data_IF_955843276474
#
_entry.id   IF_955843276474
#
_cell.length_a   1.000
_cell.length_b   1.000
_cell.length_c   1.000
_cell.angle_alpha   90.00
_cell.angle_beta   90.00
_cell.angle_gamma   90.00
#
_symmetry.space_group_name_H-M   'P 1'
#
loop_
_entity.id
_entity.type
_entity.pdbx_description
1 polymer ?
#
# COMPACT_ATOMS: atom_id res chain seq x y z
N UNK A 1 -31.16 27.94 14.47
CA UNK A 1 -31.65 27.01 12.95
C UNK A 1 -30.34 26.21 12.76
N UNK A 2 -30.22 25.21 11.49
CA UNK A 2 -29.27 24.36 11.15
C UNK A 2 -28.16 25.18 10.59
N UNK A 3 -28.44 26.15 10.26
CA UNK A 3 -27.13 26.95 9.72
C UNK A 3 -26.29 27.37 11.16
N UNK A 4 -25.86 27.76 12.00
CA UNK A 4 -26.06 28.25 13.39
C UNK A 4 -24.89 26.32 13.75
N UNK A 5 -25.61 25.62 13.67
CA UNK A 5 -25.13 24.38 13.92
C UNK A 5 -24.13 24.37 13.08
N UNK A 6 -24.47 23.67 11.60
CA UNK A 6 -23.30 23.70 10.63
C UNK A 6 -21.87 24.63 10.84
N UNK A 7 -22.35 26.04 11.11
CA UNK A 7 -21.41 26.97 11.63
C UNK A 7 -20.26 26.48 12.65
N UNK A 8 -20.85 26.27 13.88
CA UNK A 8 -20.64 25.87 14.64
C UNK A 8 -19.54 24.54 14.89
N UNK A 9 -19.81 23.41 14.07
CA UNK A 9 -19.45 22.36 13.17
C UNK A 9 -18.35 22.39 12.54
N UNK A 10 -18.40 23.63 11.68
CA UNK A 10 -17.03 23.50 11.08
C UNK A 10 -16.51 24.84 11.93
N UNK A 11 -16.14 25.32 12.86
CA UNK A 11 -15.22 26.08 13.52
C UNK A 11 -14.25 24.87 13.96
N UNK A 12 -15.41 23.89 15.05
CA UNK A 12 -14.97 22.59 15.71
C UNK A 12 -14.01 21.85 14.89
N UNK A 13 -14.29 21.36 13.94
CA UNK A 13 -13.73 20.74 12.94
C UNK A 13 -11.92 21.42 12.73
N UNK A 14 -12.63 22.62 12.41
CA UNK A 14 -10.65 23.83 12.41
C UNK A 14 -10.08 23.43 13.17
N UNK A 15 -10.64 23.45 14.59
CA UNK A 15 -10.28 23.85 15.84
C UNK A 15 -9.10 22.23 15.69
N UNK A 16 -10.11 21.01 16.18
CA UNK A 16 -9.86 19.49 16.12
C UNK A 16 -8.83 19.47 15.09
N UNK A 17 -8.58 19.80 13.86
CA UNK A 17 -7.09 19.95 12.65
C UNK A 17 -6.24 20.72 13.23
N UNK A 18 -6.06 22.00 13.84
CA UNK A 18 -5.20 22.72 13.98
C UNK A 18 -4.48 21.87 15.94
N UNK A 19 -5.37 21.25 16.15
CA UNK A 19 -4.61 20.73 18.02
C UNK A 19 -4.53 19.54 17.45
N UNK A 20 -4.60 19.01 16.02
CA UNK A 20 -3.77 17.92 15.83
C UNK A 20 -4.72 16.54 16.83
N UNK A 21 -6.17 16.83 16.99
CA UNK A 21 -7.25 15.53 17.21
C UNK A 21 -7.99 15.31 15.91
N UNK A 22 -7.16 14.12 15.21
CA UNK A 22 -7.67 13.74 14.03
C UNK A 22 -8.87 12.98 14.29
N UNK A 23 -9.19 12.07 15.58
CA UNK A 23 -10.25 11.27 15.51
C UNK A 23 -11.36 12.33 15.96
N UNK A 24 -11.21 13.21 16.69
CA UNK A 24 -12.12 14.39 16.59
C UNK A 24 -12.72 14.82 15.61
N UNK A 25 -11.47 15.24 14.86
CA UNK A 25 -11.94 16.34 13.42
C UNK A 25 -12.87 15.40 12.30
N UNK A 26 -12.40 13.64 12.60
CA UNK A 26 -12.96 13.11 11.76
C UNK A 26 -14.73 12.73 12.04
N UNK A 27 -14.51 12.43 13.54
CA UNK A 27 -16.35 12.39 13.54
C UNK A 27 -16.71 13.62 13.72
N UNK A 28 -15.85 14.80 13.73
CA UNK A 28 -16.77 15.97 13.18
C UNK A 28 -17.21 16.54 12.32
N UNK A 29 -16.53 16.08 11.44
CA UNK A 29 -16.49 15.96 9.66
C UNK A 29 -17.79 15.19 9.33
N UNK A 30 -17.42 13.79 10.04
CA UNK A 30 -18.86 13.46 9.89
C UNK A 30 -20.27 13.98 9.79
N UNK A 31 -20.41 14.41 11.22
CA UNK A 31 -21.54 14.67 11.45
C UNK A 31 -21.57 16.29 10.21
N UNK A 32 -21.00 16.89 9.87
CA UNK A 32 -20.93 18.25 8.64
C UNK A 32 -21.87 17.13 7.33
N UNK A 33 -20.81 16.04 7.41
CA UNK A 33 -21.37 15.56 5.92
C UNK A 33 -22.73 14.71 6.03
N UNK A 34 -23.17 14.40 7.52
CA UNK A 34 -25.15 14.08 7.83
C UNK A 34 -25.79 15.25 7.11
N UNK A 35 -25.08 17.11 7.75
CA UNK A 35 -25.97 18.07 7.53
C UNK A 35 -25.72 18.27 6.54
N UNK A 36 -25.37 17.88 5.27
CA UNK A 36 -25.11 18.37 4.04
C UNK A 36 -23.92 19.56 3.92
N UNK A 37 -23.00 19.37 5.10
CA UNK A 37 -22.29 20.45 5.28
C UNK A 37 -21.00 19.99 3.79
N UNK A 38 -21.03 19.31 2.93
CA UNK A 38 -20.33 19.08 2.15
C UNK A 38 -20.83 18.63 1.03
N UNK A 39 -20.38 18.30 -0.41
CA UNK A 39 -20.69 17.27 -1.47
C UNK A 39 -20.33 16.23 -1.20
N UNK A 40 -21.00 15.14 -1.73
CA UNK A 40 -20.81 13.52 -1.50
C UNK A 40 -19.50 13.35 -1.72
N UNK A 41 -19.04 13.50 -2.53
CA UNK A 41 -17.50 13.29 -2.73
C UNK A 41 -16.31 14.17 -2.17
N UNK A 42 -16.68 15.80 -1.92
CA UNK A 42 -15.47 16.07 -1.04
C UNK A 42 -15.68 15.81 0.64
N UNK A 43 -17.13 15.30 1.01
CA UNK A 43 -16.68 14.47 2.32
C UNK A 43 -16.46 13.49 2.68
N UNK A 44 -16.39 12.09 1.32
CA UNK A 44 -15.68 10.94 1.15
C UNK A 44 -14.02 11.20 1.22
N UNK A 45 -13.42 12.01 0.21
CA UNK A 45 -12.38 12.26 0.34
C UNK A 45 -11.69 13.10 1.73
N UNK A 46 -12.53 13.68 2.08
CA UNK A 46 -11.98 14.47 3.51
C UNK A 46 -12.24 13.54 4.91
N UNK A 47 -13.26 12.41 5.19
CA UNK A 47 -12.62 11.50 6.22
C UNK A 47 -12.06 10.67 5.55
N UNK A 48 -11.57 9.95 4.70
CA UNK A 48 -10.73 9.18 4.27
C UNK A 48 -9.01 10.20 4.82
N UNK A 49 -9.55 11.31 4.42
CA UNK A 49 -7.77 12.14 4.94
C UNK A 49 -7.65 11.71 6.50
N UNK A 50 -8.32 12.31 6.89
CA UNK A 50 -8.94 12.34 8.52
C UNK A 50 -7.94 10.81 9.05
N UNK A 51 -9.23 9.86 8.69
CA UNK A 51 -8.60 8.38 8.87
C UNK A 51 -7.44 8.25 9.01
N UNK A 52 -6.99 8.11 7.29
CA UNK A 52 -5.57 8.55 7.70
C UNK A 52 -4.34 8.71 8.29
N UNK A 53 -4.90 10.09 8.60
CA UNK A 53 -4.21 11.21 9.66
C UNK A 53 -4.18 10.79 10.88
N UNK A 54 -5.55 9.98 11.63
CA UNK A 54 -5.33 9.12 12.75
C UNK A 54 -4.57 8.12 12.82
N UNK A 55 -4.51 7.29 12.13
CA UNK A 55 -3.42 6.47 12.02
C UNK A 55 -2.28 6.50 11.61
N UNK A 56 -1.33 7.50 11.13
CA UNK A 56 -0.53 8.06 10.89
C UNK A 56 0.55 8.60 12.45
N UNK A 57 -0.37 9.13 13.24
CA UNK A 57 -0.45 9.95 14.60
C UNK A 57 -0.03 8.43 15.27
N UNK A 58 -0.11 7.37 15.33
CA UNK A 58 0.21 6.00 16.27
C UNK A 58 1.77 5.60 16.07
N UNK A 59 2.13 5.77 17.49
CA UNK A 59 3.69 5.70 17.27
C UNK A 59 4.36 4.22 17.71
N UNK A 60 3.43 3.28 17.77
CA UNK A 60 3.08 1.68 18.45
C UNK A 60 2.42 1.32 18.42
N UNK A 61 2.41 -0.40 17.94
CA UNK A 61 0.95 -1.12 17.38
C UNK A 61 -0.11 -1.05 18.55
N UNK A 62 0.15 -0.63 19.53
CA UNK A 62 -1.01 -0.81 20.59
C UNK A 62 -1.52 0.07 19.94
N UNK A 63 -1.15 2.01 20.02
CA UNK A 63 -1.83 3.08 20.10
C UNK A 63 -2.51 2.95 18.37
N UNK A 64 -1.72 2.35 17.05
CA UNK A 64 -2.95 1.45 16.01
C UNK A 64 -3.57 1.18 16.54
N UNK A 65 -4.01 0.33 16.93
CA UNK A 65 -5.25 -0.87 17.35
C UNK A 65 -5.79 0.04 17.87
N UNK A 66 -5.68 0.38 18.64
CA UNK A 66 -7.01 1.68 19.76
C UNK A 66 -7.15 2.45 18.63
N UNK A 67 -6.34 3.20 17.38
CA UNK A 67 -6.54 4.69 16.46
C UNK A 67 -7.87 3.33 15.82
N UNK A 68 -7.22 2.46 15.09
CA UNK A 68 -8.40 1.39 14.03
C UNK A 68 -9.71 0.67 15.08
N UNK A 69 -9.57 1.05 16.19
CA UNK A 69 -11.15 0.46 17.07
C UNK A 69 -11.66 1.59 16.90
N UNK A 70 -10.95 3.18 17.52
CA UNK A 70 -12.11 3.99 17.31
C UNK A 70 -12.42 4.53 15.79
N UNK A 71 -12.01 4.02 15.15
CA UNK A 71 -12.89 4.05 13.55
C UNK A 71 -14.08 4.39 13.50
N UNK A 72 -14.95 4.68 12.65
CA UNK A 72 -16.04 4.02 12.40
C UNK A 72 -16.06 3.17 11.77
N UNK A 73 -17.12 1.68 11.63
CA UNK A 73 -17.04 0.60 10.47
C UNK A 73 -17.17 0.57 9.25
N UNK A 74 -17.60 2.47 8.95
CA UNK A 74 -17.14 2.46 7.74
C UNK A 74 -16.13 3.02 6.50
N UNK A 75 -15.30 3.48 7.80
CA UNK A 75 -13.78 3.78 7.60
C UNK A 75 -13.00 2.96 7.46
N UNK A 76 -13.22 1.44 8.30
CA UNK A 76 -12.66 0.27 8.43
C UNK A 76 -12.76 -0.46 7.64
N UNK A 77 -13.86 -0.12 6.46
CA UNK A 77 -14.33 -0.85 5.34
C UNK A 77 -14.17 -0.08 4.21
N UNK A 78 -13.34 0.95 4.55
CA UNK A 78 -12.11 1.50 3.15
C UNK A 78 -10.93 0.65 2.99
N UNK A 79 -11.20 0.11 1.33
CA UNK A 79 -9.89 -0.43 0.76
C UNK A 79 -8.42 0.41 1.29
N UNK A 80 -8.89 1.65 1.24
CA UNK A 80 -7.23 2.34 1.22
C UNK A 80 -6.92 2.52 2.63
N UNK A 81 -7.93 2.74 3.69
CA UNK A 81 -7.67 2.90 4.82
C UNK A 81 -6.65 1.59 5.30
N UNK A 82 -7.71 0.91 5.13
CA UNK A 82 -7.22 -0.84 5.88
C UNK A 82 -5.64 -0.55 4.82
N UNK A 83 -5.45 -0.80 3.66
CA UNK A 83 -4.47 -0.45 3.18
C UNK A 83 -3.14 -0.09 4.44
N UNK A 84 -3.54 1.19 4.01
CA UNK A 84 -2.40 1.35 5.53
C UNK A 84 -2.05 1.63 6.81
N UNK A 85 -3.50 1.23 7.02
CA UNK A 85 -3.60 0.79 8.65
C UNK A 85 -2.49 -0.49 8.63
N UNK A 86 -2.54 -0.76 7.72
CA UNK A 86 -1.89 -2.52 7.68
C UNK A 86 -0.54 -2.62 7.47
N UNK A 87 -0.15 -1.53 6.58
CA UNK A 87 1.16 -1.29 6.14
C UNK A 87 1.79 -0.80 7.05
N UNK A 88 1.38 -0.08 7.79
CA UNK A 88 1.85 0.48 9.32
C UNK A 88 2.09 -0.25 10.21
N UNK A 89 1.09 -1.09 10.59
CA UNK A 89 1.13 -2.59 11.66
C UNK A 89 2.06 -3.40 11.25
N UNK A 90 2.54 -3.77 9.67
CA UNK A 90 3.37 -4.30 9.68
C UNK A 90 4.88 -3.45 9.42
N UNK A 91 4.76 -2.33 9.43
CA UNK A 91 6.16 -1.64 9.94
C UNK A 91 6.14 -1.41 11.27
N UNK A 92 5.46 -1.89 12.10
CA UNK A 92 5.71 -1.80 13.49
C UNK A 92 6.16 -3.47 13.91
N UNK A 93 6.26 -4.06 13.08
CA UNK A 93 6.60 -5.47 13.18
C UNK A 93 5.24 -6.28 13.72
N UNK A 94 4.33 -6.20 13.13
CA UNK A 94 3.31 -6.49 13.41
C UNK A 94 2.80 -7.53 12.25
N UNK A 95 3.50 -8.01 11.41
CA UNK A 95 3.13 -8.51 9.96
C UNK A 95 1.93 -9.08 10.07
N UNK A 96 1.89 -10.51 10.51
CA UNK A 96 0.82 -11.21 10.94
C UNK A 96 -0.57 -10.31 11.22
N UNK A 97 -0.25 -9.98 11.79
CA UNK A 97 -1.35 -8.51 12.23
C UNK A 97 -2.06 -8.09 11.08
N UNK A 98 -1.02 -7.46 10.41
CA UNK A 98 -1.51 -6.68 9.12
C UNK A 98 -2.12 -7.25 8.21
N UNK A 99 -1.66 -8.74 7.59
CA UNK A 99 -2.17 -9.65 6.76
C UNK A 99 -3.59 -10.22 7.24
N UNK A 100 -3.82 -10.12 8.25
CA UNK A 100 -5.07 -10.47 8.48
C UNK A 100 -6.21 -9.58 8.12
N UNK A 101 -5.67 -8.12 8.30
CA UNK A 101 -6.68 -7.16 8.40
C UNK A 101 -6.76 -6.86 6.62
N UNK A 102 -5.78 -7.44 5.89
CA UNK A 102 -5.58 -7.32 4.36
C UNK A 102 -6.24 -8.15 3.67
N UNK A 103 -6.74 -9.81 4.45
CA UNK A 103 -7.40 -10.70 3.86
C UNK A 103 -8.33 -10.75 3.48
N UNK A 104 -9.38 -10.37 4.09
CA UNK A 104 -11.33 -9.58 3.40
C UNK A 104 -10.76 -9.24 1.70
N UNK A 105 -9.99 -8.07 1.41
CA UNK A 105 -9.64 -7.64 0.59
C UNK A 105 -8.84 -8.53 -0.75
N UNK A 106 -8.14 -8.85 -0.17
CA UNK A 106 -7.58 -9.74 -1.20
C UNK A 106 -8.32 -11.19 -1.53
N UNK A 107 -9.07 -11.58 -0.89
CA UNK A 107 -10.46 -12.63 -1.56
C UNK A 107 -11.29 -11.58 -2.48
N UNK A 108 -11.33 -10.49 -2.38
CA UNK A 108 -12.17 -10.00 -3.69
C UNK A 108 -11.23 -8.76 -4.78
N UNK A 109 -10.15 -9.19 -4.72
CA UNK A 109 -8.98 -8.22 -5.85
C UNK A 109 -9.65 -7.93 -6.88
N UNK A 110 -10.41 -9.04 -8.00
CA UNK A 110 -10.58 -8.86 -9.00
C UNK A 110 -12.05 -7.51 -9.40
N UNK A 111 -12.80 -7.24 -8.22
CA UNK A 111 -14.02 -6.57 -8.26
C UNK A 111 -12.82 -5.01 -7.49
N UNK A 112 -11.99 -4.85 -7.27
CA UNK A 112 -11.59 -3.41 -6.87
C UNK A 112 -10.79 -2.68 -7.93
N UNK A 113 -11.02 -1.17 -7.85
CA UNK A 113 -10.06 -0.15 -8.52
C UNK A 113 -8.55 -0.40 -8.62
N UNK A 114 -7.80 -0.12 -9.96
CA UNK A 114 -6.52 -0.48 -10.11
C UNK A 114 -5.74 -0.23 -8.84
N UNK A 115 -5.92 1.48 -8.07
CA UNK A 115 -5.53 2.38 -7.35
C UNK A 115 -5.51 1.34 -6.35
N UNK A 116 -6.85 0.92 -5.68
CA UNK A 116 -6.52 0.32 -4.56
C UNK A 116 -6.05 -1.33 -4.30
N UNK A 117 -5.35 -2.08 -5.63
CA UNK A 117 -4.99 -2.84 -5.76
C UNK A 117 -3.95 -3.14 -5.74
N UNK A 118 -3.28 -1.36 -6.20
CA UNK A 118 -1.62 -1.11 -5.63
C UNK A 118 -1.75 -0.85 -4.41
N UNK A 119 -2.30 0.15 -3.60
CA UNK A 119 -2.61 -0.06 -2.62
C UNK A 119 -2.54 -1.19 -1.07
N UNK A 120 -3.08 -2.17 -1.79
CA UNK A 120 -3.49 -3.49 -0.94
C UNK A 120 -2.11 -4.34 -1.56
N UNK A 121 -1.55 -3.75 -2.81
CA UNK A 121 -0.24 -4.78 -3.05
C UNK A 121 0.85 -3.96 -2.11
N UNK A 122 0.84 -3.32 -2.21
CA UNK A 122 2.38 -1.99 -1.14
C UNK A 122 1.85 -2.68 0.08
N UNK A 123 1.02 -2.71 1.04
CA UNK A 123 0.91 -3.26 2.41
C UNK A 123 1.32 -4.83 2.65
N UNK A 124 0.90 -5.31 1.40
CA UNK A 124 1.39 -6.79 1.63
C UNK A 124 3.04 -7.01 1.53
N UNK A 125 3.20 -5.86 0.30
CA UNK A 125 4.79 -6.50 -0.04
C UNK A 125 5.34 -5.87 1.58
N UNK A 126 5.05 -4.69 2.17
CA UNK A 126 5.74 -4.72 3.32
C UNK A 126 5.24 -5.66 4.68
N UNK A 127 3.78 -6.44 4.46
CA UNK A 127 3.76 -7.12 5.56
C UNK A 127 4.16 -8.65 5.13
N UNK A 128 5.08 -9.34 4.13
CA UNK A 128 5.04 -10.28 3.44
C UNK A 128 5.83 -11.46 4.68
N UNK A 129 7.17 -10.46 4.98
CA UNK A 129 8.04 -11.35 6.10
C UNK A 129 7.51 -12.51 7.19
N UNK A 130 7.19 -13.41 7.25
CA UNK A 130 6.29 -14.53 8.00
C UNK A 130 5.42 -14.98 7.46
N UNK A 131 4.99 -14.72 6.15
CA UNK A 131 3.78 -14.89 4.90
C UNK A 131 3.59 -16.57 5.26
N UNK A 132 2.25 -16.94 6.08
CA UNK A 132 1.49 -17.92 6.35
C UNK A 132 1.25 -19.00 5.37
N UNK A 133 1.10 -20.36 4.88
CA UNK A 133 0.56 -21.10 4.09
C UNK A 133 -0.44 -20.90 3.79
N UNK A 134 -1.49 -20.43 4.71
CA UNK A 134 -3.16 -20.19 4.32
C UNK A 134 -2.92 -18.87 3.21
N UNK A 135 -2.10 -18.31 2.78
CA UNK A 135 -2.23 -17.01 1.85
C UNK A 135 -2.05 -17.74 0.53
N UNK A 136 -1.26 -18.92 0.35
CA UNK A 136 -1.25 -19.49 -0.92
C UNK A 136 -2.29 -19.28 -2.10
N UNK A 137 -4.23 -19.92 -1.83
CA UNK A 137 -5.17 -19.75 -2.56
C UNK A 137 -4.93 -18.15 -2.64
N UNK A 138 -4.84 -17.49 -2.11
CA UNK A 138 -5.01 -15.66 -2.40
C UNK A 138 -3.95 -15.59 -3.61
N UNK A 139 -2.78 -15.93 -3.13
CA UNK A 139 -1.58 -15.83 -3.82
C UNK A 139 -1.72 -16.14 -5.22
N UNK A 140 -2.22 -17.27 -5.46
CA UNK A 140 -2.65 -18.38 -6.70
C UNK A 140 -3.67 -17.59 -7.56
N UNK A 141 -4.69 -17.07 -6.87
CA UNK A 141 -5.79 -16.54 -7.61
C UNK A 141 -5.01 -15.32 -7.80
N UNK A 142 -4.22 -14.44 -7.07
CA UNK A 142 -4.04 -13.14 -7.72
C UNK A 142 -3.11 -13.25 -8.77
N UNK A 143 -2.26 -14.41 -8.80
CA UNK A 143 -1.42 -14.81 -10.11
C UNK A 143 -1.74 -14.31 -11.53
N UNK A 144 -3.70 -14.97 -11.75
CA UNK A 144 -3.99 -14.75 -12.40
C UNK A 144 -4.40 -13.71 -13.22
N UNK A 145 -4.72 -12.49 -12.03
CA UNK A 145 -4.55 -11.31 -12.48
C UNK A 145 -3.52 -10.25 -12.66
N UNK A 146 -2.87 -10.97 -11.69
CA UNK A 146 -1.19 -10.25 -12.35
C UNK A 146 -0.68 -10.22 -13.80
N UNK A 147 -1.53 -10.71 -14.23
CA UNK A 147 -0.88 -10.71 -16.14
C UNK A 147 -1.44 -9.58 -16.34
N UNK A 148 -2.08 -8.65 -15.96
CA UNK A 148 -2.67 -7.27 -16.69
C UNK A 148 -2.46 -6.57 -15.39
N UNK A 149 -1.80 -6.53 -14.40
CA UNK A 149 -1.58 -5.73 -13.36
C UNK A 149 0.05 -6.10 -12.72
N UNK A 150 0.57 -5.17 -13.26
CA UNK A 150 2.92 -5.48 -13.28
C UNK A 150 2.67 -5.23 -11.51
N UNK A 151 2.16 -4.17 -10.78
CA UNK A 151 2.62 -3.65 -9.30
C UNK A 151 2.01 -5.64 -8.22
N UNK A 152 0.76 -6.40 -8.85
CA UNK A 152 0.72 -6.97 -8.52
C UNK A 152 1.06 -7.83 -8.89
N UNK A 153 2.00 -8.43 -10.37
CA UNK A 153 2.93 -9.12 -10.44
C UNK A 153 4.22 -9.17 -9.59
N UNK A 154 4.59 -7.65 -8.82
CA UNK A 154 5.93 -7.53 -8.36
C UNK A 154 5.54 -8.29 -6.84
N UNK A 155 4.07 -7.75 -6.56
CA UNK A 155 3.95 -8.10 -4.93
C UNK A 155 3.69 -9.57 -4.93
N UNK A 156 3.13 -10.20 -5.64
CA UNK A 156 2.37 -11.81 -5.32
C UNK A 156 4.18 -12.44 -5.60
N UNK A 157 4.85 -11.85 -7.01
CA UNK A 157 6.08 -12.88 -7.15
C UNK A 157 7.49 -12.55 -5.69
N UNK A 158 7.24 -11.46 -4.97
CA UNK A 158 8.04 -11.57 -3.92
C UNK A 158 7.30 -11.81 -2.45
N UNK A 159 6.03 -12.45 -2.42
CA UNK A 159 5.39 -13.49 -1.39
C UNK A 159 5.55 -14.78 -1.73
N UNK A 160 5.48 -15.15 -3.45
CA UNK A 160 5.75 -16.38 -3.39
C UNK A 160 7.51 -16.91 -3.04
N UNK A 161 8.36 -15.76 -3.26
CA UNK A 161 9.47 -15.86 -2.98
C UNK A 161 9.64 -16.61 -1.08
N UNK A 162 9.36 -15.36 -0.55
CA UNK A 162 8.74 -15.88 0.83
C UNK A 162 8.60 -17.08 1.39
N UNK A 163 7.47 -17.91 0.12
CA UNK A 163 7.03 -19.00 0.50
C UNK A 163 8.12 -20.25 -0.23
N UNK A 164 8.93 -19.67 -0.91
CA UNK A 164 10.30 -20.71 -1.77
C UNK A 164 9.15 -21.37 -2.78
N UNK A 165 8.11 -20.60 -3.53
CA UNK A 165 7.81 -21.01 -4.50
C UNK A 165 8.36 -20.55 -5.94
N UNK A 166 9.67 -20.84 -5.40
CA UNK A 166 10.80 -20.27 -6.77
C UNK A 166 10.29 -19.98 -8.54
N UNK A 167 9.60 -21.31 -9.02
CA UNK A 167 9.55 -20.97 -10.14
C UNK A 167 8.23 -20.23 -10.55
N UNK A 168 6.99 -20.09 -9.85
CA UNK A 168 5.93 -19.22 -9.85
C UNK A 168 6.90 -17.87 -10.04
N UNK A 169 7.48 -17.65 -8.74
CA UNK A 169 7.90 -16.17 -8.41
C UNK A 169 8.80 -16.01 -9.41
N UNK A 170 9.31 -16.55 -10.17
CA UNK A 170 10.66 -16.03 -11.04
C UNK A 170 9.20 -15.40 -12.53
N UNK A 171 8.93 -16.34 -12.76
CA UNK A 171 7.75 -15.89 -14.04
C UNK A 171 7.07 -14.29 -13.72
N UNK A 172 6.22 -14.01 -12.24
CA UNK A 172 5.67 -12.79 -12.22
C UNK A 172 6.73 -11.62 -12.03
N UNK A 173 8.11 -11.93 -11.38
CA UNK A 173 9.18 -10.85 -11.29
C UNK A 173 9.83 -10.14 -12.44
N UNK A 174 10.07 -11.11 -13.04
CA UNK A 174 10.30 -11.06 -14.57
C UNK A 174 9.06 -10.51 -15.55
N UNK A 175 8.14 -10.31 -15.55
CA UNK A 175 7.11 -10.20 -16.31
C UNK A 175 7.06 -8.33 -15.55
N UNK A 176 7.23 -8.10 -14.13
CA UNK A 176 7.37 -7.20 -13.35
C UNK A 176 8.33 -6.01 -13.58
N UNK A 177 9.72 -7.21 -13.97
CA UNK A 177 10.56 -6.60 -14.12
C UNK A 177 10.91 -5.54 -15.57
N UNK A 178 10.33 -5.96 -16.50
CA UNK A 178 10.40 -5.60 -17.73
C UNK A 178 9.11 -4.91 -18.27
N UNK A 179 7.76 -4.21 -17.30
CA UNK A 179 7.03 -3.38 -17.56
C UNK A 179 7.17 -1.95 -17.18
N UNK A 180 7.02 -1.46 -18.27
CA UNK A 180 7.08 -0.09 -18.22
C UNK A 180 6.19 0.99 -17.70
N UNK A 181 5.33 0.44 -17.10
CA UNK A 181 4.18 1.22 -16.25
C UNK A 181 4.70 1.28 -14.78
N UNK A 182 5.81 0.34 -14.41
CA UNK A 182 6.32 0.31 -12.96
C UNK A 182 7.16 1.35 -12.79
N UNK A 183 6.99 2.06 -11.44
CA UNK A 183 8.06 3.05 -11.09
C UNK A 183 9.68 2.15 -11.71
N UNK A 184 10.01 2.86 -11.57
CA UNK A 184 11.93 2.73 -11.58
C UNK A 184 12.71 1.49 -10.55
N UNK A 185 12.04 2.21 -9.55
CA UNK A 185 12.05 1.33 -8.03
C UNK A 185 11.90 0.20 -7.57
N UNK A 186 10.25 -0.13 -8.28
CA UNK A 186 9.56 -1.27 -8.39
C UNK A 186 10.41 -2.54 -9.95
N UNK A 187 10.86 -2.14 -10.75
CA UNK A 187 11.45 -2.75 -11.66
C UNK A 187 12.80 -3.06 -11.00
N UNK A 188 13.75 -1.96 -10.42
CA UNK A 188 14.94 -2.85 -10.21
C UNK A 188 14.37 -3.29 -8.41
N UNK A 189 13.64 -3.74 -7.82
CA UNK A 189 13.12 -4.28 -6.50
C UNK A 189 12.70 -5.85 -7.34
N UNK A 190 11.94 -5.65 -8.59
CA UNK A 190 12.03 -7.04 -9.21
C UNK A 190 13.37 -7.58 -9.88
N UNK A 191 14.15 -6.73 -10.25
CA UNK A 191 15.44 -7.12 -10.68
C UNK A 191 16.40 -7.79 -9.79
N UNK A 192 16.42 -7.16 -8.48
CA UNK A 192 17.32 -7.72 -7.26
C UNK A 192 16.15 -8.77 -6.62
N UNK A 193 15.30 -8.81 -6.63
CA UNK A 193 14.90 -10.37 -6.41
C UNK A 193 14.89 -11.59 -7.40
N UNK A 194 15.15 -10.88 -8.18
CA UNK A 194 15.32 -12.40 -9.74
C UNK A 194 17.04 -13.10 -9.37
N UNK A 195 17.82 -11.84 -8.85
CA UNK A 195 18.99 -11.81 -8.62
C UNK A 195 19.21 -12.83 -7.56
N UNK A 196 18.87 -12.30 -6.39
CA UNK A 196 18.73 -13.31 -5.35
C UNK A 196 17.99 -14.70 -5.68
N UNK A 197 17.28 -15.04 -6.20
CA UNK A 197 16.48 -16.04 -6.73
C UNK A 197 17.63 -16.99 -7.40
N UNK A 198 18.17 -16.12 -8.66
CA UNK A 198 19.69 -16.85 -9.01
C UNK A 198 20.49 -17.62 -8.40
N UNK A 199 20.64 -16.61 -7.33
CA UNK A 199 22.09 -17.08 -6.03
C UNK A 199 21.70 -18.14 -5.58
N UNK A 200 20.29 -18.57 -5.26
CA UNK A 200 19.85 -19.26 -4.32
C UNK A 200 19.91 -20.89 -5.04
N UNK A 201 19.43 -20.66 -6.54
CA UNK A 201 19.74 -21.76 -7.95
C UNK A 201 21.23 -21.95 -8.18
N UNK A 202 22.58 -21.42 -7.49
CA UNK A 202 23.69 -21.52 -7.69
C UNK A 202 24.12 -20.91 -9.34
N UNK A 203 22.99 -20.23 -9.88
CA UNK A 203 23.40 -19.72 -11.04
C UNK A 203 23.92 -17.93 -11.04
N UNK A 204 25.21 -18.33 -10.73
CA UNK A 204 26.18 -17.09 -10.64
C UNK A 204 25.86 -15.78 -11.62
N UNK A 205 25.97 -16.66 -12.84
CA UNK A 205 26.02 -15.54 -14.24
C UNK A 205 24.72 -14.64 -14.31
N UNK A 206 23.68 -15.07 -13.99
CA UNK A 206 22.67 -14.94 -13.92
C UNK A 206 21.96 -13.65 -13.33
N UNK A 207 22.78 -14.43 -11.69
CA UNK A 207 22.68 -13.49 -10.47
C UNK A 207 23.26 -11.69 -10.91
N UNK A 208 24.10 -11.82 -11.16
CA UNK A 208 25.30 -10.69 -11.62
C UNK A 208 24.84 -10.32 -12.98
N UNK A 209 24.05 -10.64 -13.66
CA UNK A 209 23.35 -9.93 -14.95
C UNK A 209 22.18 -9.54 -14.15
N UNK A 210 20.98 -9.97 -13.46
CA UNK A 210 19.63 -9.09 -12.84
C UNK A 210 20.91 -8.41 -12.08
N UNK A 211 21.57 -8.21 -11.05
CA UNK A 211 21.80 -7.36 -10.19
C UNK A 211 22.46 -5.85 -11.15
N UNK A 212 22.92 -6.16 -12.44
CA UNK A 212 23.45 -5.04 -13.52
C UNK A 212 22.24 -4.39 -14.05
N UNK A 213 21.10 -5.31 -14.34
CA UNK A 213 19.99 -4.95 -14.63
C UNK A 213 19.59 -4.12 -13.78
N UNK A 214 19.08 -4.25 -12.60
CA UNK A 214 18.90 -3.37 -11.18
C UNK A 214 19.42 -1.79 -11.41
N UNK A 215 21.17 -2.57 -11.31
CA UNK A 215 22.20 -1.03 -11.13
C UNK A 215 21.33 0.21 -12.66
N UNK A 216 21.23 -0.69 -13.38
CA UNK A 216 20.77 0.22 -14.95
C UNK A 216 19.44 1.22 -14.48
N UNK A 217 18.33 0.54 -14.09
CA UNK A 217 17.06 0.85 -13.82
C UNK A 217 17.30 2.76 -13.31
N UNK A 218 18.34 2.03 -11.76
CA UNK A 218 18.70 3.95 -11.34
C UNK A 218 19.21 4.97 -11.98
N UNK A 219 20.04 4.42 -12.79
CA UNK A 219 20.82 5.55 -13.80
C UNK A 219 20.64 6.35 -14.63
N UNK A 220 19.56 6.42 -15.33
CA UNK A 220 19.37 7.36 -16.10
C UNK A 220 19.27 9.22 -15.87
N UNK A 221 18.99 9.17 -14.56
CA UNK A 221 18.43 10.90 -14.27
C UNK A 221 19.53 11.44 -13.65
N UNK A 222 20.79 11.12 -13.28
CA UNK A 222 21.77 11.89 -12.84
C UNK A 222 22.42 12.79 -13.37
N UNK A 223 22.57 12.02 -14.99
CA UNK A 223 23.61 12.41 -16.03
C UNK A 223 23.49 13.69 -16.57
N UNK A 224 21.86 13.48 -17.23
CA UNK A 224 21.23 13.98 -17.94
C UNK A 224 21.18 15.71 -17.55
N UNK A 225 21.16 16.40 -16.72
CA UNK A 225 21.27 17.72 -16.17
C UNK A 225 22.52 18.29 -16.30
N UNK A 226 23.49 17.65 -16.46
CA UNK A 226 24.80 18.45 -15.99
C UNK A 226 25.07 18.42 -17.30
N UNK A 227 24.73 18.14 -18.48
CA UNK A 227 25.63 18.35 -20.09
C UNK A 227 24.81 20.18 -20.54
N UNK A 228 23.73 20.41 -19.73
CA UNK A 228 22.90 21.58 -20.52
C UNK A 228 23.72 22.38 -19.51
N UNK A 229 24.35 22.76 -18.98
CA UNK A 229 25.24 23.86 -18.34
C UNK A 229 26.38 24.58 -18.77
N UNK A 230 26.92 23.73 -19.61
CA UNK A 230 28.10 23.63 -20.10
C UNK A 230 28.02 23.93 -21.13
N UNK A 231 26.90 25.01 -22.08
CA UNK A 231 27.27 25.91 -23.26
C UNK A 231 27.54 27.32 -23.11
#
# INVERSE_FOLDING_TARGET
>A
GVARRTQALRLKLQASRLARHSVEALRTARLLAKHQGFTKGAAEGLLRTLALTALDEARDADQLRLRWQELDSVDRQDPLVTAQAAERMARLGQAAEARQWLAPWWDRLATLPADTVDALCQALTVARPGLETEWLPRLDAASTLALRHPRLALCVGLALMERQLWGKARTLLMSAAHHDELAPEQRREAWIALGLLAEQNQQTDEAARCFRLAAAVSWPQAIDKRSENMI
#
